data_IF_223906890516
#
_entry.id   IF_223906890516
#
_cell.length_a   1.000
_cell.length_b   1.000
_cell.length_c   1.000
_cell.angle_alpha   90.00
_cell.angle_beta   90.00
_cell.angle_gamma   90.00
#
_symmetry.space_group_name_H-M   'P 1'
#
loop_
_entity.id
_entity.type
_entity.pdbx_description
1 polymer ?
#
# COMPACT_ATOMS: atom_id res chain seq x y z
N UNK A 1 7.88 22.01 5.57
CA UNK A 1 6.75 22.88 6.39
C UNK A 1 5.69 23.18 5.34
N UNK A 2 6.00 24.02 4.14
CA UNK A 2 4.75 23.89 2.96
C UNK A 2 4.60 22.49 2.40
N UNK A 3 5.51 21.97 2.63
CA UNK A 3 5.48 20.23 2.00
C UNK A 3 4.55 19.81 3.07
N UNK A 4 5.05 19.68 4.58
CA UNK A 4 4.12 18.82 5.17
C UNK A 4 2.57 19.17 5.20
N UNK A 5 2.19 20.98 4.94
CA UNK A 5 0.82 21.02 4.54
C UNK A 5 0.22 20.61 3.29
N UNK A 6 0.53 20.85 2.01
CA UNK A 6 0.27 20.27 1.30
C UNK A 6 0.14 19.10 1.19
N UNK A 7 0.70 17.94 1.93
CA UNK A 7 0.35 16.24 2.21
C UNK A 7 -0.52 16.50 2.73
N UNK A 8 -1.05 17.18 4.20
CA UNK A 8 -2.39 17.47 5.22
C UNK A 8 -3.64 17.77 4.29
N UNK A 9 -3.11 18.81 3.01
CA UNK A 9 -4.24 18.85 1.62
C UNK A 9 -4.61 17.54 0.99
N UNK A 10 -3.49 16.95 0.62
CA UNK A 10 -3.38 15.65 -0.11
C UNK A 10 -4.41 14.59 0.94
N UNK A 11 -4.69 14.42 1.93
CA UNK A 11 -5.19 13.69 2.81
C UNK A 11 -6.68 13.90 2.55
N UNK A 12 -7.62 15.32 2.89
CA UNK A 12 -8.60 15.12 2.91
C UNK A 12 -9.33 15.47 0.96
N UNK A 13 -8.34 15.36 -0.11
CA UNK A 13 -8.58 15.10 -1.25
C UNK A 13 -8.64 13.43 -1.77
N UNK A 14 -7.97 12.58 -1.22
CA UNK A 14 -8.09 11.24 -0.79
C UNK A 14 -9.12 10.94 0.17
N UNK A 15 -9.50 11.63 0.86
CA UNK A 15 -11.22 11.08 1.74
C UNK A 15 -11.96 11.39 0.63
N UNK A 16 -12.36 13.00 0.32
CA UNK A 16 -13.38 12.95 -0.83
C UNK A 16 -13.05 12.32 -1.78
N UNK A 17 -12.26 11.57 -2.40
CA UNK A 17 -12.01 10.75 -3.56
C UNK A 17 -12.78 9.47 -3.45
N UNK A 18 -12.76 9.10 -2.16
CA UNK A 18 -12.79 7.57 -1.56
C UNK A 18 -14.47 7.86 -1.71
N UNK A 19 -15.35 8.97 -0.86
CA UNK A 19 -16.45 9.54 -0.58
C UNK A 19 -17.16 9.55 -1.95
N UNK A 20 -16.79 10.16 -3.35
CA UNK A 20 -16.85 10.08 -4.51
C UNK A 20 -17.13 8.31 -4.62
N UNK A 21 -16.19 8.00 -4.61
CA UNK A 21 -16.04 6.39 -4.67
C UNK A 21 -17.13 6.11 -4.60
N UNK A 22 -17.48 5.97 -3.19
CA UNK A 22 -18.54 5.40 -2.32
C UNK A 22 -19.80 5.78 -2.86
N UNK A 23 -20.08 6.71 -2.98
CA UNK A 23 -21.61 7.53 -3.85
C UNK A 23 -21.74 7.24 -4.80
N UNK A 24 -20.83 6.76 -5.73
CA UNK A 24 -21.27 6.26 -6.98
C UNK A 24 -21.64 5.09 -6.93
N UNK A 25 -21.28 4.29 -6.21
CA UNK A 25 -21.10 2.82 -5.55
C UNK A 25 -22.59 2.90 -5.54
N UNK A 26 -22.93 3.55 -4.21
CA UNK A 26 -24.41 3.63 -3.37
C UNK A 26 -25.38 4.05 -4.73
N UNK A 27 -25.23 5.44 -5.49
CA UNK A 27 -26.33 5.80 -6.42
C UNK A 27 -26.44 4.94 -7.71
N UNK A 28 -25.88 4.48 -7.90
CA UNK A 28 -25.37 4.05 -9.91
C UNK A 28 -25.21 4.58 -10.77
N UNK A 29 -24.37 6.03 -10.09
CA UNK A 29 -24.26 7.20 -11.12
C UNK A 29 -22.91 7.39 -11.71
N UNK A 30 -22.63 7.17 -13.06
CA UNK A 30 -20.92 7.56 -13.48
C UNK A 30 -20.55 8.55 -13.09
N UNK A 31 -21.43 9.43 -13.03
CA UNK A 31 -20.65 10.86 -12.39
C UNK A 31 -20.13 11.22 -11.42
N UNK A 32 -20.69 10.96 -9.82
CA UNK A 32 -19.59 10.77 -8.89
C UNK A 32 -18.00 9.58 -9.30
N UNK A 33 -18.35 8.32 -9.71
CA UNK A 33 -16.94 7.59 -10.03
C UNK A 33 -16.74 8.47 -10.55
N UNK A 34 -16.78 9.86 -11.76
CA UNK A 34 -15.25 10.54 -12.91
C UNK A 34 -14.70 11.35 -11.75
N UNK A 35 -15.36 12.05 -11.19
CA UNK A 35 -15.12 13.14 -10.34
C UNK A 35 -14.01 12.36 -8.98
N UNK A 36 -14.34 11.66 -8.71
CA UNK A 36 -13.40 10.76 -7.81
C UNK A 36 -12.16 10.02 -8.53
N UNK A 37 -12.57 9.60 -9.87
CA UNK A 37 -10.96 9.51 -10.39
C UNK A 37 -10.21 10.60 -10.63
N UNK A 38 -10.96 11.91 -11.03
CA UNK A 38 -10.32 13.34 -11.57
C UNK A 38 -9.84 13.69 -10.00
N UNK A 39 -9.83 13.86 -8.70
CA UNK A 39 -9.69 13.84 -7.76
C UNK A 39 -8.31 12.98 -7.01
N UNK A 40 -8.41 11.82 -7.74
CA UNK A 40 -7.70 10.66 -7.28
C UNK A 40 -6.16 10.99 -7.92
N UNK A 41 -6.45 11.23 -9.26
CA UNK A 41 -5.45 11.55 -10.14
C UNK A 41 -4.56 13.46 -9.79
N UNK A 42 -5.78 14.34 -9.80
CA UNK A 42 -4.91 15.90 -8.90
C UNK A 42 -4.36 15.70 -7.60
N UNK A 43 -5.02 14.45 -6.56
CA UNK A 43 -4.53 13.92 -5.38
C UNK A 43 -3.06 13.75 -5.51
N UNK A 44 -2.66 12.43 -6.08
CA UNK A 44 -1.11 11.39 -6.81
C UNK A 44 -0.60 12.83 -7.43
N UNK A 45 -0.80 13.77 -8.33
CA UNK A 45 -0.06 14.54 -8.70
C UNK A 45 0.41 15.87 -7.77
N UNK A 46 -0.32 16.30 -7.02
CA UNK A 46 -0.08 17.20 -5.95
C UNK A 46 1.20 16.48 -5.05
N UNK A 47 0.20 15.05 -4.71
CA UNK A 47 1.78 14.00 -3.81
C UNK A 47 2.61 14.07 -4.41
N UNK A 48 2.73 13.58 -5.70
CA UNK A 48 3.97 13.33 -6.31
C UNK A 48 5.12 14.97 -6.06
N UNK A 49 4.58 16.21 -6.69
CA UNK A 49 4.98 17.39 -6.61
C UNK A 49 5.46 17.58 -5.29
N UNK A 50 4.78 17.65 -3.85
CA UNK A 50 5.51 17.43 -2.71
C UNK A 50 6.34 17.16 -2.33
N UNK A 51 6.53 14.99 -2.76
CA UNK A 51 7.59 14.19 -2.62
C UNK A 51 8.59 15.38 -3.05
N UNK A 52 8.73 15.47 -4.18
CA UNK A 52 10.09 15.95 -5.09
C UNK A 52 10.27 17.22 -4.44
N UNK A 53 9.55 18.43 -3.90
CA UNK A 53 9.83 19.53 -3.41
C UNK A 53 10.21 18.87 -1.73
N UNK A 54 9.80 18.19 -1.49
CA UNK A 54 10.71 17.95 0.14
C UNK A 54 12.41 17.36 -0.17
N UNK A 55 12.13 16.40 -1.43
CA UNK A 55 13.86 16.07 -1.60
C UNK A 55 14.23 16.97 -2.04
N UNK A 56 14.20 18.16 -2.73
CA UNK A 56 14.90 19.19 -3.39
C UNK A 56 15.21 19.98 -1.44
N UNK A 57 14.13 20.22 -1.18
CA UNK A 57 14.47 21.08 0.26
C UNK A 57 15.34 20.40 1.11
N UNK A 58 15.11 18.85 1.29
CA UNK A 58 16.32 17.96 2.16
C UNK A 58 17.62 18.32 1.34
N UNK A 59 17.99 18.43 0.08
CA UNK A 59 18.91 19.07 -0.34
C UNK A 59 19.48 20.50 0.52
N UNK A 60 18.66 21.12 0.19
CA UNK A 60 18.84 22.80 0.72
C UNK A 60 19.23 22.74 1.88
N UNK A 61 18.75 21.84 3.10
CA UNK A 61 19.32 21.87 4.46
C UNK A 61 20.53 20.95 4.37
N UNK A 62 21.26 20.39 3.32
CA UNK A 62 22.47 20.12 3.83
C UNK A 62 22.15 18.42 3.93
N UNK A 63 21.26 18.10 4.20
CA UNK A 63 21.13 16.93 4.84
C UNK A 63 21.35 15.50 3.87
N UNK A 64 20.49 15.66 2.13
CA UNK A 64 20.76 15.57 1.12
C UNK A 64 20.31 13.91 0.64
N UNK A 65 19.19 13.37 1.12
CA UNK A 65 18.45 11.97 0.98
C UNK A 65 16.95 12.08 0.34
N UNK A 66 16.48 11.28 -0.32
CA UNK A 66 15.05 11.16 -0.69
C UNK A 66 13.82 10.94 0.45
N UNK A 67 12.99 11.26 0.30
CA UNK A 67 12.19 11.30 1.48
C UNK A 67 11.35 9.98 1.55
N UNK A 68 12.33 9.07 2.39
CA UNK A 68 11.71 7.56 2.43
C UNK A 68 11.76 7.22 3.70
N UNK A 69 12.83 8.38 4.68
CA UNK A 69 13.86 7.66 5.95
C UNK A 69 12.92 7.23 7.03
N UNK A 70 12.06 8.56 7.19
CA UNK A 70 10.96 7.79 8.36
C UNK A 70 9.74 7.44 8.04
N UNK A 71 9.33 7.16 9.36
CA UNK A 71 7.96 6.61 9.22
C UNK A 71 6.52 7.72 8.79
N UNK A 72 6.95 8.72 8.81
CA UNK A 72 6.26 10.15 7.51
C UNK A 72 6.33 9.97 6.81
N UNK A 73 7.44 9.89 5.93
CA UNK A 73 8.02 9.75 4.60
C UNK A 73 7.48 8.24 4.20
N UNK A 74 7.58 7.66 4.44
CA UNK A 74 7.38 6.01 4.43
C UNK A 74 5.86 5.51 4.25
N UNK A 75 4.59 6.41 5.25
CA UNK A 75 3.70 6.23 5.09
C UNK A 75 3.11 6.86 3.79
N UNK A 76 3.88 8.45 3.64
CA UNK A 76 2.96 9.21 2.20
C UNK A 76 3.60 8.50 1.05
N UNK A 77 4.50 7.89 1.19
CA UNK A 77 5.00 7.05 -0.22
C UNK A 77 3.92 5.84 0.31
N UNK A 78 3.75 5.06 0.91
CA UNK A 78 2.79 3.96 0.42
C UNK A 78 1.34 4.24 0.29
N UNK A 79 1.05 5.09 0.64
CA UNK A 79 -0.14 5.88 -0.05
C UNK A 79 -0.53 6.10 -1.31
N UNK A 80 0.87 6.91 -2.09
CA UNK A 80 1.50 7.18 -3.38
C UNK A 80 1.37 6.27 -4.15
N UNK A 81 2.26 5.04 -3.26
CA UNK A 81 1.97 3.79 -4.38
C UNK A 81 1.23 2.95 -4.36
N UNK A 82 0.02 2.88 -3.07
CA UNK A 82 -1.23 2.41 -3.22
C UNK A 82 -2.29 3.20 -4.61
N UNK A 83 -2.21 4.58 -4.62
CA UNK A 83 -3.32 5.12 -5.63
C UNK A 83 -2.89 5.42 -6.68
N UNK A 84 -1.38 5.10 -7.42
CA UNK A 84 -0.58 4.33 -8.29
C UNK A 84 -1.11 3.46 -8.74
N UNK A 85 -0.81 2.51 -7.98
CA UNK A 85 -1.21 1.04 -8.29
C UNK A 85 -3.17 1.11 -8.63
N UNK A 86 -3.51 1.88 -7.88
CA UNK A 86 -4.99 1.68 -7.79
C UNK A 86 -5.40 2.52 -9.55
N UNK A 87 -5.10 3.41 -9.98
CA UNK A 87 -5.40 3.97 -10.88
C UNK A 87 -4.85 3.60 -12.16
N UNK A 88 -3.36 2.41 -12.38
CA UNK A 88 -2.98 2.23 -13.09
C UNK A 88 -4.66 0.38 -13.59
N UNK A 89 -4.69 -0.18 -12.55
CA UNK A 89 -5.75 -1.06 -12.63
C UNK A 89 -7.00 -0.58 -12.90
N UNK A 90 -7.48 0.94 -12.37
CA UNK A 90 -8.87 1.48 -13.14
C UNK A 90 -8.78 1.44 -14.20
N UNK A 91 -7.41 2.84 -14.47
CA UNK A 91 -7.26 2.71 -16.08
C UNK A 91 -7.49 1.63 -16.95
N UNK A 92 -6.75 0.36 -16.65
CA UNK A 92 -6.63 -1.12 -17.04
C UNK A 92 -8.10 -1.70 -17.49
N UNK A 93 -8.98 -1.96 -16.42
CA UNK A 93 -10.29 -2.45 -15.94
C UNK A 93 -11.06 -1.47 -16.23
N UNK A 94 -10.93 0.12 -16.76
CA UNK A 94 -11.92 0.48 -16.50
C UNK A 94 -13.30 0.53 -15.82
N UNK A 95 -12.82 -0.08 -14.31
CA UNK A 95 -14.26 0.04 -13.01
C UNK A 95 -13.55 0.71 -11.78
N UNK A 96 -14.55 1.24 -11.39
CA UNK A 96 -14.28 2.55 -10.75
C UNK A 96 -14.62 1.89 -8.99
N UNK A 97 -15.20 0.82 -8.91
CA UNK A 97 -15.42 0.30 -7.76
C UNK A 97 -14.26 -0.24 -6.98
N UNK A 98 -13.19 -0.45 -7.08
CA UNK A 98 -11.81 -1.24 -6.50
C UNK A 98 -11.49 0.40 -5.74
N UNK A 99 -11.84 1.82 -6.27
CA UNK A 99 -11.55 2.71 -5.48
C UNK A 99 -12.41 2.95 -4.01
N UNK A 100 -13.49 2.29 -4.03
CA UNK A 100 -14.14 2.18 -2.74
C UNK A 100 -13.63 1.37 -1.34
N UNK A 101 -12.93 0.50 -1.94
CA UNK A 101 -11.84 -0.38 -0.75
C UNK A 101 -9.95 -0.03 -0.83
N UNK A 102 -9.85 0.57 -1.79
CA UNK A 102 -8.13 0.33 -1.92
C UNK A 102 -8.24 2.03 -1.65
N UNK A 103 -9.28 3.35 -1.86
CA UNK A 103 -8.50 4.67 -1.63
C UNK A 103 -8.90 5.24 0.18
N UNK A 104 -9.63 3.67 0.59
CA UNK A 104 -9.51 4.07 2.34
C UNK A 104 -8.22 3.84 2.96
N UNK A 105 -7.67 2.88 2.63
CA UNK A 105 -6.11 2.69 2.58
C UNK A 105 -4.69 3.92 2.53
N UNK A 106 -4.95 4.56 1.30
CA UNK A 106 -4.38 5.67 1.17
C UNK A 106 -4.78 6.78 1.99
N UNK A 107 -6.18 6.86 2.62
CA UNK A 107 -6.48 7.78 3.26
C UNK A 107 -6.42 7.72 4.40
N UNK A 108 -6.12 6.49 4.90
CA UNK A 108 -5.59 6.27 6.38
C UNK A 108 -4.42 6.11 6.78
N UNK A 109 -3.45 5.63 6.15
CA UNK A 109 -2.39 6.09 6.33
C UNK A 109 -1.39 7.64 5.91
N UNK A 110 -2.20 8.14 5.21
CA UNK A 110 -2.17 9.81 4.83
C UNK A 110 -2.21 10.46 6.38
N UNK A 111 -3.38 10.32 6.97
CA UNK A 111 -4.43 10.77 7.78
C UNK A 111 -3.50 10.26 9.29
N UNK A 112 -2.95 9.18 8.99
CA UNK A 112 -2.15 8.29 10.54
C UNK A 112 -0.89 9.51 10.05
N UNK A 113 -0.36 9.52 9.45
CA UNK A 113 0.82 10.44 8.75
C UNK A 113 0.99 11.57 9.19
N UNK A 114 -0.29 12.94 8.36
CA UNK A 114 -0.48 13.64 8.80
C UNK A 114 -0.76 14.44 10.22
N UNK A 115 -1.77 13.43 11.13
CA UNK A 115 -2.51 13.86 11.94
C UNK A 115 -1.91 13.24 13.35
N UNK A 116 -1.37 12.30 13.59
CA UNK A 116 -0.71 11.53 14.82
C UNK A 116 -0.03 12.07 15.23
N UNK A 117 -0.29 12.69 16.82
CA UNK A 117 0.94 13.71 17.15
C UNK A 117 1.90 13.02 18.01
N UNK A 118 2.75 11.52 17.53
CA UNK A 118 3.41 11.01 17.50
C UNK A 118 4.55 11.09 16.72
N UNK A 119 4.19 11.13 15.50
CA UNK A 119 4.64 11.51 14.19
C UNK A 119 5.82 12.43 13.65
N UNK A 120 6.86 12.76 13.94
CA UNK A 120 7.85 14.23 13.50
C UNK A 120 7.11 13.99 11.69
N UNK A 121 7.11 15.42 11.49
CA UNK A 121 6.98 15.64 10.21
C UNK A 121 8.45 16.26 9.59
N UNK A 122 9.18 16.30 10.32
CA UNK A 122 10.44 17.13 9.96
C UNK A 122 11.23 16.50 9.56
N UNK A 123 12.05 17.08 8.25
CA UNK A 123 13.30 16.48 8.10
C UNK A 123 15.04 15.90 8.42
N UNK A 124 14.51 15.58 9.14
CA UNK A 124 15.95 14.34 10.02
C UNK A 124 17.30 13.96 9.20
N UNK A 125 18.05 14.21 9.73
CA UNK A 125 19.13 13.59 9.50
C UNK A 125 19.69 12.00 9.48
N UNK A 126 19.90 11.41 8.10
CA UNK A 126 20.27 9.81 8.19
C UNK A 126 20.86 9.29 9.37
N UNK A 127 20.67 8.39 10.13
CA UNK A 127 21.13 7.83 11.23
C UNK A 127 22.44 7.06 9.96
N UNK A 128 23.31 6.73 10.61
CA UNK A 128 24.51 6.27 9.74
C UNK A 128 24.35 4.83 8.88
N UNK A 129 23.11 4.00 9.60
CA UNK A 129 23.03 2.71 9.47
C UNK A 129 22.30 3.00 7.70
N UNK A 130 21.51 4.00 7.30
CA UNK A 130 20.53 4.19 6.71
C UNK A 130 21.42 5.19 5.47
N UNK A 131 22.35 5.51 5.37
CA UNK A 131 23.26 5.79 4.43
C UNK A 131 23.90 5.01 3.23
N UNK A 132 23.01 4.41 2.74
CA UNK A 132 22.97 3.23 1.85
C UNK A 132 21.86 3.37 0.47
N UNK A 133 22.60 3.38 -0.78
CA UNK A 133 21.24 3.23 -1.97
C UNK A 133 20.91 1.97 -2.15
N UNK A 134 21.32 0.67 -1.16
CA UNK A 134 20.77 -0.24 -1.27
C UNK A 134 19.30 0.17 -0.36
N UNK A 135 19.45 0.65 0.80
CA UNK A 135 18.17 1.08 1.48
C UNK A 135 16.94 1.26 0.24
N UNK A 136 16.81 2.60 -0.06
CA UNK A 136 16.30 3.40 -1.34
C UNK A 136 15.34 1.60 -2.13
N UNK A 137 16.51 1.34 -2.82
CA UNK A 137 15.96 0.03 -3.38
C UNK A 137 14.85 -1.05 -2.41
N UNK A 138 15.05 -1.55 -1.34
CA UNK A 138 14.45 -1.92 -0.60
C UNK A 138 13.09 -1.58 0.03
N UNK A 139 13.17 -0.04 0.08
CA UNK A 139 12.24 0.67 0.19
C UNK A 139 11.11 0.08 -0.47
N UNK A 140 11.47 0.89 -1.94
CA UNK A 140 10.82 1.03 -3.26
C UNK A 140 10.11 -0.22 -3.17
N UNK A 141 10.91 -1.53 -3.36
CA UNK A 141 10.36 -2.91 -3.43
C UNK A 141 9.60 -3.05 -2.68
N UNK A 142 9.57 -3.48 -1.50
CA UNK A 142 8.97 -3.01 -0.32
C UNK A 142 7.68 -2.37 -0.27
N UNK A 143 7.18 -1.59 -0.75
CA UNK A 143 5.93 -0.26 -0.97
C UNK A 143 5.18 -0.50 -1.94
N UNK A 144 6.01 -1.22 -3.06
CA UNK A 144 5.33 -1.42 -4.28
C UNK A 144 4.48 -3.08 -4.19
N UNK A 145 5.42 -4.19 -3.21
CA UNK A 145 5.01 -5.14 -2.91
C UNK A 145 3.64 -5.01 -1.86
N UNK A 146 3.85 -4.27 -0.72
CA UNK A 146 2.61 -3.65 0.27
C UNK A 146 1.64 -2.97 -0.61
N UNK A 147 1.73 -2.55 -1.21
CA UNK A 147 0.38 -2.17 -2.09
C UNK A 147 -0.06 -2.68 -2.96
N UNK A 148 0.23 -3.80 -3.66
CA UNK A 148 0.55 -4.83 -4.27
C UNK A 148 -0.89 -5.71 -3.63
N UNK A 149 -0.31 -6.01 -2.51
CA UNK A 149 -0.90 -7.21 -1.64
C UNK A 149 -2.39 -6.03 -0.59
N UNK A 150 -2.22 -5.02 -0.68
CA UNK A 150 -3.33 -3.83 -0.66
C UNK A 150 -4.75 -3.97 -1.57
N UNK A 151 -4.23 -3.89 -2.81
CA UNK A 151 -4.69 -3.95 -3.70
C UNK A 151 -5.76 -5.21 -3.93
N UNK A 152 -4.57 -6.39 -3.46
CA UNK A 152 -5.36 -7.77 -3.09
C UNK A 152 -6.30 -7.79 -2.29
N UNK A 153 -6.13 -7.41 -1.09
CA UNK A 153 -7.01 -7.48 0.04
C UNK A 153 -7.95 -6.34 -0.55
N UNK A 154 -8.35 -4.98 -1.02
CA UNK A 154 -9.37 -4.60 -1.78
C UNK A 154 -10.37 -5.64 -2.57
N UNK A 155 -9.73 -6.16 -3.63
CA UNK A 155 -10.11 -7.36 -4.40
C UNK A 155 -10.97 -8.51 -3.97
N UNK A 156 -9.71 -9.26 -2.68
CA UNK A 156 -10.59 -9.94 -2.04
C UNK A 156 -11.82 -9.86 -1.03
N UNK A 157 -12.12 -8.32 -0.85
CA UNK A 157 -13.50 -8.37 0.23
C UNK A 157 -14.63 -8.12 -0.94
N UNK A 158 -13.87 -6.96 -1.97
CA UNK A 158 -14.78 -7.32 -3.14
C UNK A 158 -15.59 -8.52 -3.70
N UNK A 159 -14.82 -9.79 -3.65
CA UNK A 159 -14.88 -10.95 -4.21
C UNK A 159 -16.04 -11.42 -3.12
N UNK A 160 -15.50 -11.41 -1.83
CA UNK A 160 -16.58 -12.05 -0.73
C UNK A 160 -18.15 -11.32 -0.74
N UNK A 161 -17.75 -10.05 -0.88
CA UNK A 161 -19.47 -9.01 -1.18
C UNK A 161 -19.86 -9.34 -2.10
N UNK A 162 -20.04 -10.08 -3.23
CA UNK A 162 -20.29 -10.07 -4.61
C UNK A 162 -21.20 -11.77 -4.60
N UNK A 163 -22.39 -11.55 -4.46
CA UNK A 163 -22.96 -12.77 -4.26
C UNK A 163 -23.00 -13.95 -5.16
N UNK A 164 -23.16 -15.20 -4.78
CA UNK A 164 -22.98 -16.21 -6.22
C UNK A 164 -23.88 -15.65 -7.13
N UNK A 165 -25.38 -16.09 -6.76
CA UNK A 165 -26.33 -15.84 -7.51
C UNK A 165 -26.83 -14.26 -8.00
N UNK A 166 -26.73 -14.40 -9.91
CA UNK A 166 -26.80 -12.57 -9.78
C UNK A 166 -28.00 -12.77 -10.80
N UNK A 167 -29.05 -13.70 -10.34
CA UNK A 167 -30.50 -13.11 -10.60
C UNK A 167 -31.19 -12.28 -9.35
N UNK A 168 -31.13 -11.95 -8.26
CA UNK A 168 -31.53 -11.93 -7.10
C UNK A 168 -31.41 -10.65 -6.43
N UNK A 169 -29.90 -9.93 -6.76
CA UNK A 169 -29.07 -8.64 -6.40
C UNK A 169 -30.08 -7.84 -6.70
N UNK A 170 -31.24 -7.26 -5.87
CA UNK A 170 -32.03 -6.27 -5.53
C UNK A 170 -31.06 -5.08 -5.26
N UNK A 171 -29.79 -5.01 -4.58
CA UNK A 171 -28.85 -4.08 -4.26
C UNK A 171 -28.10 -3.45 -5.32
N UNK A 172 -28.36 -2.21 -6.13
CA UNK A 172 -27.23 -1.33 -6.69
C UNK A 172 -26.03 -1.61 -6.64
N UNK A 173 -25.61 -1.33 -5.51
CA UNK A 173 -23.96 -1.97 -4.70
C UNK A 173 -23.57 -3.14 -5.20
N UNK A 174 -24.35 -3.85 -5.05
CA UNK A 174 -23.76 -4.99 -5.79
C UNK A 174 -23.51 -5.81 -6.92
N UNK A 175 -24.17 -5.18 -7.81
CA UNK A 175 -24.31 -4.61 -9.17
C UNK A 175 -23.21 -4.23 -9.59
N UNK A 176 -22.69 -3.37 -9.54
CA UNK A 176 -21.15 -2.63 -10.03
C UNK A 176 -20.13 -3.31 -10.06
N UNK A 177 -20.02 -4.05 -9.12
CA UNK A 177 -19.47 -4.69 -8.78
C UNK A 177 -19.04 -6.05 -10.05
N UNK A 178 -17.69 -6.26 -10.30
CA UNK A 178 -16.69 -7.24 -11.73
C UNK A 178 -17.60 -8.71 -11.25
N UNK A 179 -17.82 -9.73 -12.06
CA UNK A 179 -17.85 -11.21 -11.75
C UNK A 179 -16.67 -11.42 -10.97
N UNK A 180 -17.28 -12.46 -10.41
CA UNK A 180 -15.82 -13.05 -9.82
C UNK A 180 -15.17 -13.37 -10.33
N UNK A 181 -14.97 -14.09 -11.81
CA UNK A 181 -13.89 -14.66 -12.45
C UNK A 181 -13.26 -13.25 -13.02
N UNK A 182 -13.53 -12.22 -13.19
CA UNK A 182 -12.57 -11.10 -13.11
C UNK A 182 -11.36 -10.75 -12.05
N UNK A 183 -12.40 -10.53 -10.67
CA UNK A 183 -12.20 -10.42 -9.36
C UNK A 183 -10.74 -11.39 -9.23
N UNK A 184 -11.03 -12.57 -9.36
CA UNK A 184 -10.33 -13.64 -8.75
C UNK A 184 -8.61 -13.72 -9.62
N UNK A 185 -8.82 -13.32 -11.07
CA UNK A 185 -7.37 -12.92 -12.10
C UNK A 185 -7.16 -11.91 -11.92
N UNK A 186 -7.49 -10.43 -11.75
CA UNK A 186 -7.03 -9.45 -11.15
C UNK A 186 -6.35 -9.66 -9.77
N UNK A 187 -6.90 -10.47 -8.96
CA UNK A 187 -6.78 -10.62 -7.44
C UNK A 187 -4.94 -11.28 -7.65
N UNK A 188 -5.43 -12.22 -8.78
CA UNK A 188 -3.98 -13.20 -8.79
C UNK A 188 -2.73 -12.41 -9.11
N UNK A 189 -2.88 -11.51 -10.07
CA UNK A 189 -2.07 -10.13 -10.96
C UNK A 189 -1.39 -9.63 -9.88
N UNK A 190 -2.28 -9.03 -8.62
CA UNK A 190 -1.84 -8.34 -7.47
C UNK A 190 -0.61 -9.32 -6.62
N UNK A 191 -1.63 -10.40 -6.55
CA UNK A 191 -0.43 -11.26 -5.44
C UNK A 191 0.96 -11.41 -6.39
N UNK A 192 0.67 -11.46 -7.58
CA UNK A 192 2.10 -11.87 -8.24
C UNK A 192 3.13 -10.84 -8.23
N UNK A 193 2.47 -9.74 -8.38
CA UNK A 193 3.03 -8.81 -8.53
C UNK A 193 4.08 -8.35 -6.89
N UNK A 194 3.16 -8.14 -5.99
CA UNK A 194 3.25 -8.18 -4.64
C UNK A 194 4.31 -8.93 -3.97
N UNK A 195 4.28 -10.49 -4.60
CA UNK A 195 5.29 -11.14 -4.11
C UNK A 195 6.50 -10.87 -4.52
N UNK A 196 6.30 -10.99 -6.33
CA UNK A 196 7.72 -10.94 -6.80
C UNK A 196 8.42 -9.19 -6.54
N UNK A 197 7.65 -8.08 -6.25
CA UNK A 197 8.62 -7.45 -5.28
C UNK A 197 8.94 -7.47 -3.47
N UNK A 198 7.78 -8.53 -2.80
CA UNK A 198 8.38 -8.15 -1.55
C UNK A 198 9.85 -9.67 -1.96
N UNK A 199 10.00 -10.37 -2.91
CA UNK A 199 11.17 -11.25 -2.92
C UNK A 199 12.27 -10.39 -3.39
N UNK A 200 12.14 -9.23 -4.30
CA UNK A 200 13.06 -8.33 -4.11
C UNK A 200 13.33 -7.19 -3.21
N UNK A 201 12.58 -7.24 -2.32
CA UNK A 201 12.69 -6.07 -1.03
C UNK A 201 13.69 -6.89 -0.07
N UNK A 202 13.02 -8.27 0.36
CA UNK A 202 14.08 -9.26 0.83
C UNK A 202 15.14 -9.26 0.48
N UNK A 203 15.63 -9.59 -0.76
CA UNK A 203 17.18 -9.18 -1.45
C UNK A 203 17.75 -8.09 -0.97
N UNK A 204 17.19 -7.48 -1.63
CA UNK A 204 17.70 -5.42 -1.44
C UNK A 204 17.84 -5.13 0.26
N UNK A 205 16.97 -5.74 1.07
CA UNK A 205 17.33 -5.68 2.60
C UNK A 205 18.01 -6.62 3.16
N UNK A 206 18.12 -7.91 2.59
CA UNK A 206 19.42 -8.23 3.39
C UNK A 206 20.87 -8.07 2.67
N UNK A 207 21.02 -7.48 1.45
CA UNK A 207 22.22 -6.36 0.88
C UNK A 207 22.19 -5.59 1.98
N UNK A 208 21.43 -4.70 2.38
CA UNK A 208 21.21 -3.46 3.55
C UNK A 208 21.70 -3.78 4.79
N UNK A 209 21.13 -4.82 5.00
CA UNK A 209 21.78 -5.10 6.84
C UNK A 209 23.24 -5.60 6.57
N UNK A 210 23.65 -6.08 5.80
CA UNK A 210 24.61 -6.54 5.87
C UNK A 210 25.57 -5.45 5.84
N UNK A 211 25.74 -4.29 4.90
CA UNK A 211 26.14 -3.12 4.74
C UNK A 211 25.70 -2.68 6.33
N UNK A 212 24.75 -2.65 6.99
CA UNK A 212 24.61 -1.23 8.15
C UNK A 212 24.80 -2.62 8.93
N UNK A 213 24.62 -3.44 9.58
CA UNK A 213 25.05 -4.41 11.08
C UNK A 213 25.87 -5.47 10.49
N UNK A 214 26.60 -5.72 9.72
CA UNK A 214 27.47 -7.11 9.16
C UNK A 214 26.58 -8.14 9.15
N UNK A 215 25.71 -8.11 9.07
CA UNK A 215 24.95 -9.59 8.84
C UNK A 215 23.81 -9.79 7.98
N UNK A 216 23.56 -10.03 6.83
CA UNK A 216 22.83 -10.68 5.97
C UNK A 216 21.25 -10.60 6.46
N UNK A 217 20.86 -11.34 8.09
CA UNK A 217 19.74 -11.78 8.45
C UNK A 217 20.02 -11.60 10.13
N UNK A 218 19.37 -10.98 10.74
CA UNK A 218 19.20 -10.93 12.28
C UNK A 218 18.14 -11.22 12.78
N UNK A 219 17.10 -12.01 12.39
CA UNK A 219 16.29 -12.60 13.18
C UNK A 219 15.47 -11.59 13.55
N UNK A 220 15.43 -10.30 13.15
CA UNK A 220 14.55 -9.31 14.01
C UNK A 220 13.12 -9.38 13.68
N UNK A 221 12.25 -8.42 14.67
CA UNK A 221 10.98 -9.07 14.36
C UNK A 221 10.41 -8.53 13.14
N UNK A 222 11.07 -6.97 12.21
CA UNK A 222 10.78 -7.22 10.79
C UNK A 222 11.05 -7.89 9.73
N UNK A 223 12.34 -8.12 9.85
CA UNK A 223 12.89 -9.63 9.34
C UNK A 223 11.62 -10.63 9.32
N UNK A 224 11.51 -11.22 10.44
CA UNK A 224 10.66 -12.58 11.00
C UNK A 224 9.32 -12.28 10.39
N UNK A 225 8.87 -11.43 10.34
CA UNK A 225 7.66 -11.05 9.75
C UNK A 225 7.20 -10.59 8.41
N UNK A 226 8.60 -10.39 7.48
CA UNK A 226 8.29 -10.00 6.60
C UNK A 226 8.44 -11.23 5.50
N UNK A 227 9.33 -12.12 6.35
CA UNK A 227 9.21 -14.30 5.74
C UNK A 227 7.94 -14.90 6.25
N UNK A 228 7.37 -14.69 7.40
CA UNK A 228 6.07 -15.29 7.27
C UNK A 228 5.34 -14.40 6.42
N UNK A 229 5.18 -13.02 6.14
CA UNK A 229 4.50 -12.24 5.19
C UNK A 229 4.41 -13.20 3.72
N UNK A 230 5.68 -13.20 3.23
CA UNK A 230 6.18 -14.37 2.21
C UNK A 230 6.27 -15.50 2.08
N UNK A 231 5.94 -16.65 3.07
CA UNK A 231 5.33 -17.72 2.96
C UNK A 231 4.07 -18.22 2.98
N UNK A 232 3.19 -16.38 3.25
CA UNK A 232 1.92 -16.93 3.67
C UNK A 232 1.24 -16.59 1.28
N UNK A 233 1.93 -15.80 1.24
CA UNK A 233 1.45 -15.64 -0.21
C UNK A 233 2.18 -16.43 -1.04
N UNK A 234 3.40 -17.30 -0.72
CA UNK A 234 3.94 -18.06 -1.21
C UNK A 234 2.65 -19.16 -1.55
N UNK A 235 2.34 -19.41 -0.40
CA UNK A 235 1.76 -20.73 -0.25
C UNK A 235 0.02 -20.46 -0.62
N UNK A 236 -0.26 -19.33 -0.89
CA UNK A 236 -1.42 -18.87 -2.27
C UNK A 236 -1.23 -18.94 -3.41
N UNK A 237 0.49 -18.76 -3.69
CA UNK A 237 0.06 -18.80 -4.85
C UNK A 237 0.59 -20.40 -5.20
N UNK A 238 0.86 -21.32 -4.39
CA UNK A 238 1.31 -22.82 -4.63
C UNK A 238 -0.18 -23.15 -4.19
N UNK A 239 -0.84 -22.99 -3.64
CA UNK A 239 -2.46 -23.20 -3.39
C UNK A 239 -3.23 -23.51 -4.51
N UNK A 240 -2.89 -22.17 -5.08
CA UNK A 240 -3.90 -21.90 -6.67
C UNK A 240 -3.02 -22.73 -7.57
N UNK A 241 -2.00 -23.11 -8.11
CA UNK A 241 -1.03 -23.78 -8.86
C UNK A 241 -1.61 -25.17 -8.79
N UNK A 242 -0.99 -26.02 -7.69
CA UNK A 242 -1.32 -27.20 -7.56
C UNK A 242 -2.94 -27.85 -7.04
N UNK A 243 -3.34 -27.27 -5.87
CA UNK A 243 -4.50 -27.66 -5.57
C UNK A 243 -6.04 -26.78 -6.52
N UNK A 244 -5.64 -26.35 -7.02
CA UNK A 244 -6.44 -25.53 -7.68
C UNK A 244 -7.83 -24.41 -7.47
N UNK A 245 -7.19 -24.13 -5.88
CA UNK A 245 -7.86 -23.66 -4.90
C UNK A 245 -8.06 -21.91 -5.74
N UNK A 246 -9.44 -21.32 -5.83
CA UNK A 246 -10.09 -20.42 -6.89
C UNK A 246 -10.92 -19.41 -5.32
N UNK A 247 -11.42 -18.50 -5.83
CA UNK A 247 -12.43 -17.54 -5.05
C UNK A 247 -12.12 -17.76 -3.34
N UNK A 248 -13.19 -17.93 -2.45
CA UNK A 248 -13.26 -17.62 -1.22
C UNK A 248 -12.02 -17.94 -0.39
N UNK A 249 -11.29 -18.90 -0.94
CA UNK A 249 -10.08 -19.52 0.16
C UNK A 249 -9.39 -18.79 -0.14
N UNK A 250 -9.02 -18.42 -1.52
CA UNK A 250 -8.08 -17.65 -1.24
C UNK A 250 -8.22 -15.85 -1.38
N UNK A 251 -9.51 -15.34 -1.25
CA UNK A 251 -9.65 -14.45 -0.47
C UNK A 251 -9.34 -14.37 0.90
N UNK A 252 -9.89 -15.11 1.52
CA UNK A 252 -10.23 -15.28 3.03
C UNK A 252 -7.91 -15.13 3.28
N UNK A 253 -7.21 -16.40 2.40
CA UNK A 253 -5.81 -15.90 2.47
C UNK A 253 -5.17 -14.43 1.91
N UNK A 254 -5.85 -14.33 1.27
CA UNK A 254 -5.52 -12.44 0.87
C UNK A 254 -5.58 -11.50 2.23
N UNK A 255 -6.93 -11.77 2.90
CA UNK A 255 -6.76 -10.71 3.77
C UNK A 255 -6.15 -11.34 5.05
N UNK A 256 -5.97 -11.91 5.42
CA UNK A 256 -4.69 -13.26 6.42
C UNK A 256 -3.22 -12.39 5.81
N UNK A 257 -2.97 -12.60 4.67
CA UNK A 257 -1.69 -12.17 3.86
C UNK A 257 -1.51 -10.79 4.45
N UNK A 258 -2.85 -9.60 4.12
CA UNK A 258 -2.44 -8.33 4.25
C UNK A 258 -2.34 -8.01 5.46
N UNK A 259 -3.42 -8.52 6.66
CA UNK A 259 -2.97 -8.49 7.68
C UNK A 259 -2.13 -8.43 8.13
N UNK A 260 -0.96 -9.50 8.15
CA UNK A 260 0.20 -10.04 8.33
C UNK A 260 1.29 -8.40 7.36
N UNK A 261 0.98 -8.23 6.29
CA UNK A 261 1.57 -6.98 6.15
C UNK A 261 1.60 -5.67 7.17
N UNK A 262 0.44 -5.87 7.44
CA UNK A 262 -0.09 -4.83 8.59
C UNK A 262 0.78 -4.56 9.89
N UNK A 263 1.05 -5.91 10.15
CA UNK A 263 1.97 -6.59 11.61
C UNK A 263 3.33 -5.82 11.28
N UNK A 264 3.31 -6.47 10.37
CA UNK A 264 5.21 -6.43 9.72
C UNK A 264 5.52 -5.17 9.66
N UNK A 265 4.91 -3.80 9.25
CA UNK A 265 4.20 -2.98 9.25
C UNK A 265 4.55 -1.62 10.24
N UNK A 266 3.70 -2.22 11.45
CA UNK A 266 2.98 -1.50 12.20
C UNK A 266 3.35 -2.34 13.69
N UNK A 267 3.20 -3.55 13.85
CA UNK A 267 2.06 -4.26 14.83
C UNK A 267 3.94 -4.18 15.71
N UNK A 268 5.28 -4.65 14.60
CA UNK A 268 6.32 -5.10 15.09
C UNK A 268 7.35 -3.94 15.32
N UNK A 269 6.41 -2.76 15.60
CA UNK A 269 7.56 -1.47 16.23
C UNK A 269 7.42 -1.49 17.74
N UNK A 270 6.18 -2.25 18.10
CA UNK A 270 5.74 -2.72 19.51
C UNK A 270 6.65 -4.05 20.03
N UNK A 271 7.17 -4.51 18.80
CA UNK A 271 8.35 -6.07 19.75
C UNK A 271 9.33 -5.24 19.63
N UNK A 272 10.98 -5.58 20.50
CA UNK A 272 11.85 -4.75 20.54
C UNK A 272 12.56 -5.25 19.53
N UNK A 273 13.20 -4.99 19.02
CA UNK A 273 13.83 -4.64 17.65
C UNK A 273 15.06 -3.92 16.95
N UNK A 274 16.12 -3.93 16.21
CA UNK A 274 17.09 -3.19 15.82
C UNK A 274 16.48 -2.21 14.44
N UNK A 275 15.04 -2.67 14.09
CA UNK A 275 14.55 -1.54 13.13
C UNK A 275 13.02 -0.43 13.96
N UNK A 276 13.04 -0.56 15.27
CA UNK A 276 12.21 0.40 15.81
C UNK A 276 12.56 1.89 15.86
N UNK A 277 11.74 2.21 14.62
CA UNK A 277 12.12 3.72 13.95
C UNK A 277 11.14 4.68 15.00
N UNK A 278 9.64 4.14 15.23
CA UNK A 278 9.07 4.80 16.58
C UNK A 278 9.93 5.52 17.66
N UNK A 279 10.65 5.03 18.17
CA UNK A 279 11.66 6.02 18.78
C UNK A 279 12.41 6.95 18.79
N UNK A 280 12.36 7.28 17.45
CA UNK A 280 13.47 8.87 17.07
C UNK A 280 12.95 9.80 16.78
#
# INVERSE_FOLDING_TARGET
MLDSIILSYVTFVYFAAFLFYLVMMVMGKEFPGRLATVMSVAGLVVQTAAIVLRWKTSYKLGIGHAPFSNLYESLVFFAWTIMLLYLIVEWRTKNKTLGVFVAPLAFLAMAYASFSPNINSGIQPLVPALKSNWLISHVITCFFGYAAFGLSFGLSIMYLLKSPDTRETHNIFLRLIPPRGILDELNYQMILIGFLMLTLGIITGSVWAHSAWGTYWGWDPKETWSLITWLIYAAVIHSRLVRGWKGKKIAILCIVGFSCVLFTYFGVNYLAGLHSYAKS
#
